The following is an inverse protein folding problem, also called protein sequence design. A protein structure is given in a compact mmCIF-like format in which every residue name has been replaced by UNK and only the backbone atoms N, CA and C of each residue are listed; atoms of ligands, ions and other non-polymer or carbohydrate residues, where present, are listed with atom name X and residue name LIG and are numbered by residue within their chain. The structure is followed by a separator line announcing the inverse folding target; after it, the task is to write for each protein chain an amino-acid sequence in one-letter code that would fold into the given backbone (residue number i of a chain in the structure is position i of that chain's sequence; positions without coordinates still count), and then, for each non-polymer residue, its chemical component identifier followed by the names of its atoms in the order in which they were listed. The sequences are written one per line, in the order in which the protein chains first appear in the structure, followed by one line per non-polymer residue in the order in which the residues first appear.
data_IF_112239940877
#
_entry.id   IF_112239940877
#
_cell.length_a   1.000
_cell.length_b   1.000
_cell.length_c   1.000
_cell.angle_alpha   90.00
_cell.angle_beta   90.00
_cell.angle_gamma   90.00
#
_symmetry.space_group_name_H-M   'P 1'
#
loop_
_entity.id
_entity.type
_entity.pdbx_description
1 polymer ?
#
# COMPACT_ATOMS: atom_id res chain seq x y z
N UNK A 1 7.10 6.83 9.54
CA UNK A 1 6.68 5.68 9.61
C UNK A 1 7.11 4.65 8.77
N UNK A 2 6.97 3.47 9.11
CA UNK A 2 8.05 2.55 8.58
C UNK A 2 7.28 1.09 8.03
N UNK A 3 5.90 1.25 8.39
CA UNK A 3 4.45 0.56 8.22
C UNK A 3 4.48 -0.25 7.25
N UNK A 4 4.86 0.32 5.77
CA UNK A 4 4.31 0.25 4.46
C UNK A 4 5.30 -1.23 3.99
N UNK A 5 5.68 -1.01 3.16
CA UNK A 5 6.22 -1.79 2.24
C UNK A 5 7.41 -2.80 2.46
N UNK A 6 8.21 -2.00 3.48
CA UNK A 6 9.30 -2.20 4.58
C UNK A 6 9.32 -3.64 5.23
N UNK A 7 8.22 -3.29 5.83
CA UNK A 7 7.50 -4.67 7.21
C UNK A 7 6.54 -5.37 6.62
N UNK A 8 6.11 -5.05 5.03
CA UNK A 8 5.17 -5.91 4.16
C UNK A 8 3.96 -5.79 5.16
N UNK A 9 3.31 -4.58 5.77
CA UNK A 9 2.74 -4.28 6.09
C UNK A 9 2.04 -4.99 7.19
N UNK A 10 3.18 -5.34 8.37
CA UNK A 10 3.13 -6.00 9.55
C UNK A 10 3.67 -4.56 10.20
N UNK A 11 2.19 -4.60 11.28
CA UNK A 11 2.35 -3.64 12.32
C UNK A 11 3.16 -3.80 13.67
N UNK A 12 4.03 -2.76 13.95
CA UNK A 12 5.55 -3.17 14.92
C UNK A 12 6.69 -3.83 14.23
N UNK A 13 6.77 -4.16 13.14
CA UNK A 13 7.87 -4.41 12.51
C UNK A 13 8.63 -3.85 11.50
N UNK A 14 10.19 -3.55 12.12
CA UNK A 14 11.24 -2.69 11.32
C UNK A 14 11.59 -3.43 9.85
N UNK A 15 11.07 -4.36 9.41
CA UNK A 15 11.72 -5.36 8.45
C UNK A 15 10.59 -6.23 8.23
N UNK A 16 10.68 -6.96 6.76
CA UNK A 16 9.77 -8.08 6.68
C UNK A 16 10.25 -9.27 6.94
N UNK A 17 8.81 -9.96 7.32
CA UNK A 17 8.94 -10.90 8.52
C UNK A 17 9.55 -12.14 7.71
N UNK A 18 10.07 -12.89 7.87
CA UNK A 18 10.90 -14.36 7.45
C UNK A 18 9.96 -15.60 7.85
N UNK A 19 9.36 -15.88 8.62
CA UNK A 19 9.05 -16.77 9.56
C UNK A 19 7.35 -16.88 9.48
N UNK A 20 6.59 -15.59 10.15
CA UNK A 20 5.34 -16.08 10.39
C UNK A 20 4.80 -14.60 9.78
N UNK A 21 3.65 -14.56 9.18
CA UNK A 21 2.72 -13.32 8.30
C UNK A 21 1.46 -12.85 8.79
N UNK A 22 1.16 -12.29 9.26
CA UNK A 22 -0.73 -11.75 9.54
C UNK A 22 -0.95 -11.13 7.99
N UNK A 23 -2.03 -12.42 7.94
CA UNK A 23 -3.24 -11.42 6.69
C UNK A 23 -4.44 -11.06 7.90
N UNK A 24 -4.84 -10.04 7.22
CA UNK A 24 -5.76 -9.45 7.65
C UNK A 24 -7.18 -9.38 6.83
N UNK A 25 -8.37 -9.71 7.35
CA UNK A 25 -9.50 -10.12 6.81
C UNK A 25 -9.45 -11.34 6.08
N UNK A 26 -9.66 -11.59 4.28
CA UNK A 26 -9.75 -12.46 3.52
C UNK A 26 -7.81 -12.17 2.76
N UNK A 27 -7.38 -10.77 3.06
CA UNK A 27 -6.20 -10.56 2.43
C UNK A 27 -6.40 -9.89 1.00
N UNK A 28 -7.49 -10.18 0.39
CA UNK A 28 -7.20 -9.63 -1.24
C UNK A 28 -7.96 -8.61 -1.66
N UNK A 29 -8.15 -7.63 -0.82
CA UNK A 29 -8.88 -6.05 -1.06
C UNK A 29 -7.24 -5.74 -1.30
N UNK A 30 -6.74 -4.72 -2.86
CA UNK A 30 -6.11 -3.72 -3.35
C UNK A 30 -5.38 -3.23 -2.31
N UNK A 31 -4.43 -2.68 -1.79
CA UNK A 31 -3.77 -1.26 -1.84
C UNK A 31 -3.04 -0.82 -2.85
N UNK A 32 -1.88 0.81 -2.88
CA UNK A 32 -1.65 1.25 -3.46
C UNK A 32 -0.01 1.27 -2.59
N UNK A 33 0.89 1.09 -3.10
CA UNK A 33 2.26 1.35 -3.10
C UNK A 33 3.34 2.28 -3.51
N UNK A 34 3.68 3.12 -3.13
CA UNK A 34 4.66 4.14 -3.45
C UNK A 34 5.61 4.48 -3.03
N UNK A 35 7.13 4.59 -3.67
CA UNK A 35 8.24 5.11 -3.28
C UNK A 35 7.79 6.73 -3.46
N UNK A 36 8.45 7.51 -2.12
CA UNK A 36 8.65 8.44 -2.12
C UNK A 36 9.20 9.60 -2.68
N UNK A 37 10.18 8.77 -3.61
CA UNK A 37 10.65 9.83 -4.54
C UNK A 37 10.06 9.93 -5.87
N UNK A 38 9.31 8.82 -6.33
CA UNK A 38 8.32 8.82 -7.25
C UNK A 38 7.05 9.90 -7.08
N UNK A 39 6.83 9.69 -5.89
CA UNK A 39 5.14 10.52 -5.43
C UNK A 39 5.86 11.40 -5.91
N UNK A 40 7.39 12.39 -4.91
CA UNK A 40 7.65 13.84 -5.54
C UNK A 40 8.06 13.94 -7.47
N UNK A 41 8.07 13.08 -7.63
CA UNK A 41 8.37 13.17 -9.20
C UNK A 41 7.30 13.71 -9.81
N UNK A 42 6.02 12.92 -9.56
CA UNK A 42 4.44 13.03 -9.92
C UNK A 42 3.86 13.97 -9.47
N UNK A 43 4.37 14.36 -8.12
CA UNK A 43 3.96 15.89 -7.28
C UNK A 43 4.46 17.09 -8.22
N UNK A 44 5.91 17.22 -8.26
CA UNK A 44 6.29 18.48 -9.01
C UNK A 44 5.99 18.95 -10.54
N UNK A 45 5.95 17.45 -11.28
CA UNK A 45 5.18 17.46 -12.84
C UNK A 45 3.84 18.01 -12.79
N UNK A 46 2.94 17.86 -11.68
CA UNK A 46 1.48 18.39 -11.44
C UNK A 46 1.87 20.21 -11.19
N UNK A 47 2.69 20.56 -10.58
CA UNK A 47 2.43 21.87 -10.10
C UNK A 47 2.09 22.75 -11.16
N UNK A 48 2.63 22.95 -12.18
CA UNK A 48 2.17 23.73 -13.27
C UNK A 48 1.37 23.60 -14.58
N UNK A 49 0.89 22.13 -14.29
CA UNK A 49 -0.21 21.57 -15.34
C UNK A 49 -0.96 21.97 -15.29
N UNK A 50 -1.58 22.82 -16.53
CA UNK A 50 -2.94 23.17 -16.34
C UNK A 50 -4.44 21.64 -16.41
N UNK A 51 -3.80 20.92 -16.63
CA UNK A 51 -4.64 19.60 -16.60
C UNK A 51 -4.89 18.77 -15.19
N UNK A 52 -3.85 19.58 -14.15
CA UNK A 52 -4.33 19.67 -12.68
C UNK A 52 -5.25 20.58 -11.68
N UNK A 53 -4.91 21.78 -12.36
CA UNK A 53 -5.73 23.06 -11.56
C UNK A 53 -7.19 22.35 -10.96
N UNK A 54 -7.47 22.62 -9.82
CA UNK A 54 -8.50 22.36 -9.44
C UNK A 54 -8.83 21.09 -9.03
N UNK A 55 -7.73 19.75 -9.67
CA UNK A 55 -8.08 18.23 -9.25
C UNK A 55 -7.36 17.45 -8.40
N UNK A 56 -7.52 16.61 -7.76
CA UNK A 56 -7.29 15.40 -7.24
C UNK A 56 -5.90 14.22 -7.83
N UNK A 57 -4.56 14.38 -8.19
CA UNK A 57 -4.01 13.38 -8.68
C UNK A 57 -3.97 12.12 -8.15
N UNK A 58 -4.74 11.27 -8.68
CA UNK A 58 -4.55 9.95 -7.95
C UNK A 58 -3.08 8.60 -8.78
N UNK A 59 -2.45 8.14 -7.91
CA UNK A 59 -1.44 7.57 -8.11
C UNK A 59 -1.97 5.92 -7.89
N UNK A 60 -2.20 5.85 -9.14
CA UNK A 60 -2.88 4.05 -9.07
C UNK A 60 -1.36 3.62 -10.13
N UNK A 61 -0.25 3.26 -10.36
CA UNK A 61 0.55 2.49 -11.28
C UNK A 61 0.56 1.01 -11.19
N UNK A 62 0.61 0.78 -12.63
CA UNK A 62 0.53 -0.81 -12.41
C UNK A 62 1.74 -1.45 -11.69
N UNK A 63 1.79 -2.82 -11.49
CA UNK A 63 2.66 -3.32 -10.80
C UNK A 63 2.68 -2.68 -9.06
N UNK A 64 1.78 -1.89 -8.79
CA UNK A 64 2.43 -1.18 -7.62
C UNK A 64 0.71 -1.18 -7.04
N UNK A 65 -0.35 -1.84 -7.28
CA UNK A 65 -1.40 -1.95 -7.14
C UNK A 65 -1.64 -3.58 -6.41
N UNK A 66 -1.80 -3.91 -4.64
CA UNK A 66 -1.24 -5.07 -4.58
C UNK A 66 -2.28 -5.21 -3.56
N UNK A 67 -2.44 -6.69 -3.16
CA UNK A 67 -3.65 -7.15 -1.79
C UNK A 67 -2.37 -8.04 -0.99
N UNK A 68 -2.75 -7.93 0.43
CA UNK A 68 -1.34 -8.53 1.16
C UNK A 68 -1.06 -10.20 0.68
N UNK A 69 -2.33 -10.94 0.12
CA UNK A 69 -2.18 -11.91 -0.56
C UNK A 69 -0.96 -12.13 -1.91
N UNK A 70 -1.03 -10.97 -2.38
CA UNK A 70 -0.54 -11.01 -3.48
C UNK A 70 1.21 -10.41 -2.79
N UNK A 71 1.16 -9.49 -2.18
CA UNK A 71 2.08 -9.05 -1.18
C UNK A 71 3.68 -10.56 -0.76
N UNK A 72 2.80 -11.08 0.29
CA UNK A 72 3.19 -12.67 0.67
C UNK A 72 3.59 -13.34 -0.32
N UNK A 73 2.69 -13.73 -1.12
CA UNK A 73 3.36 -14.33 -2.60
C UNK A 73 4.84 -13.89 -3.58
N UNK A 74 4.80 -12.32 -3.48
CA UNK A 74 5.74 -12.04 -4.49
C UNK A 74 6.83 -12.15 -3.13
N UNK A 75 7.19 -11.92 -2.01
CA UNK A 75 7.83 -12.26 -0.86
C UNK A 75 8.61 -13.76 -0.38
N UNK A 76 7.08 -14.47 -0.71
CA UNK A 76 7.78 -15.84 -0.49
C UNK A 76 8.72 -16.11 -1.40
N UNK A 77 8.43 -16.20 -3.09
CA UNK A 77 9.16 -16.21 -4.23
C UNK A 77 10.93 -15.85 -3.83
N UNK A 78 10.97 -14.36 -3.26
CA UNK A 78 11.98 -13.60 -3.07
C UNK A 78 12.62 -14.52 -2.38
N UNK A 79 12.28 -15.01 -1.06
CA UNK A 79 13.17 -15.25 -0.38
C UNK A 79 13.44 -17.18 -0.42
N UNK A 80 12.77 -17.56 -1.07
CA UNK A 80 12.85 -19.10 -1.30
C UNK A 80 11.91 -19.90 -0.09
N UNK A 81 10.93 -19.36 0.40
CA UNK A 81 10.75 -20.21 1.90
C UNK A 81 9.28 -19.15 1.79
N UNK A 82 8.25 -20.06 1.86
CA UNK A 82 6.70 -20.38 2.39
C UNK A 82 6.40 -19.79 4.12
N UNK A 83 5.43 -18.85 4.19
CA UNK A 83 5.73 -18.04 5.64
C UNK A 83 4.25 -19.11 6.70
N UNK A 84 4.39 -19.08 7.39
CA UNK A 84 3.27 -19.38 8.10
C UNK A 84 1.85 -18.31 8.47
N UNK A 85 0.89 -18.79 7.86
CA UNK A 85 0.03 -17.44 7.46
C UNK A 85 -0.79 -17.64 8.88
N UNK A 86 -0.68 -16.21 9.43
CA UNK A 86 -1.78 -15.79 10.49
C UNK A 86 -2.88 -14.77 9.99
N UNK A 87 -4.44 -15.63 10.46
CA UNK A 87 -5.39 -14.36 10.03
C UNK A 87 -6.24 -13.65 11.51
N UNK A 88 -6.11 -12.61 11.00
CA UNK A 88 -7.13 -11.59 11.83
C UNK A 88 -8.15 -11.26 10.82
N UNK A 89 -8.97 -11.45 11.70
CA UNK A 89 -10.85 -10.99 10.96
C UNK A 89 -10.49 -9.53 10.71
N UNK A 90 -11.75 -9.01 10.66
CA UNK A 90 -12.18 -7.82 10.53
C UNK A 90 -12.76 -7.13 11.73
N UNK A 91 -13.32 -8.05 12.59
CA UNK A 91 -14.26 -8.12 13.53
C UNK A 91 -12.54 -7.73 15.04
N UNK A 92 -11.71 -8.86 15.15
CA UNK A 92 -10.73 -8.88 15.66
C UNK A 92 -9.91 -7.52 15.74
N UNK A 93 -9.49 -7.30 14.35
CA UNK A 93 -8.91 -6.26 13.87
C UNK A 93 -9.32 -4.84 14.75
N UNK A 94 -10.71 -4.58 14.53
CA UNK A 94 -11.27 -3.42 15.01
C UNK A 94 -11.68 -2.91 16.43
N UNK A 95 -11.87 -4.57 17.19
CA UNK A 95 -11.78 -4.19 18.58
C UNK A 95 -10.23 -4.26 18.92
N UNK A 96 -8.74 -4.94 18.13
CA UNK A 96 -7.76 -4.35 18.91
C UNK A 96 -7.84 -2.68 18.83
N UNK A 97 -8.07 -2.07 17.82
CA UNK A 97 -8.40 -0.61 17.50
C UNK A 97 -9.04 0.13 18.59
N UNK A 98 -9.90 -0.59 18.46
CA UNK A 98 -10.63 0.40 19.81
C UNK A 98 -10.73 -0.24 21.50
N UNK A 99 -9.70 -1.01 21.56
CA UNK A 99 -8.91 -1.29 22.79
C UNK A 99 -7.05 -0.80 22.69
N UNK A 100 -6.71 -0.13 22.09
CA UNK A 100 -6.04 0.70 22.08
C UNK A 100 -5.57 1.95 21.64
N UNK A 101 -5.06 3.21 22.68
CA UNK A 101 -5.19 4.41 22.34
C UNK A 101 -4.17 5.17 21.61
N UNK A 102 -4.49 6.30 21.24
CA UNK A 102 -3.11 6.55 20.45
C UNK A 102 -2.39 7.32 20.95
N UNK A 103 -0.99 6.98 20.26
CA UNK A 103 -0.54 6.51 18.96
C UNK A 103 -0.53 4.91 18.73
N UNK A 104 -0.78 3.92 19.40
CA UNK A 104 -0.48 3.15 19.56
C UNK A 104 -1.49 2.36 18.77
N UNK A 105 -2.32 2.66 18.17
CA UNK A 105 -3.45 2.16 17.44
C UNK A 105 -3.56 2.81 15.64
N UNK A 106 -2.67 3.65 15.59
CA UNK A 106 -2.34 4.04 14.33
C UNK A 106 -2.08 3.26 13.41
N UNK A 107 -1.17 2.63 13.15
CA UNK A 107 -0.96 1.28 12.57
C UNK A 107 -2.19 0.56 11.75
N UNK A 108 -2.71 -0.05 12.92
CA UNK A 108 -3.86 -0.68 12.46
C UNK A 108 -4.44 -0.13 11.94
N UNK A 109 -5.19 1.35 12.31
CA UNK A 109 -6.33 2.00 11.19
C UNK A 109 -5.31 2.20 10.00
N UNK A 110 -4.22 2.55 9.39
CA UNK A 110 -3.96 2.46 8.25
C UNK A 110 -4.21 1.14 7.59
N UNK A 111 -4.02 -0.05 8.03
CA UNK A 111 -4.32 -1.32 7.74
C UNK A 111 -5.80 -1.61 7.48
N UNK A 112 -6.83 -1.36 8.51
CA UNK A 112 -8.18 -1.37 8.50
C UNK A 112 -8.83 -0.78 7.03
N UNK A 113 -8.12 0.71 6.81
CA UNK A 113 -8.92 1.60 5.91
C UNK A 113 -8.12 1.30 4.41
N UNK A 114 -6.83 0.60 4.38
CA UNK A 114 -5.93 0.22 3.39
C UNK A 114 -6.68 -1.52 2.82
N UNK A 115 -6.69 -2.31 3.90
CA UNK A 115 -6.60 -3.56 3.38
C UNK A 115 -8.40 -4.26 3.93
N UNK A 116 -8.73 -3.60 4.07
CA UNK A 116 -10.25 -3.91 5.12
C UNK A 116 -10.96 -3.24 3.66
N UNK A 117 -11.21 -1.54 4.08
CA UNK A 117 -12.12 -1.35 3.30
C UNK A 117 -11.93 -0.72 1.94
N UNK A 118 -10.47 -0.43 1.51
CA UNK A 118 -10.05 -1.10 0.51
C UNK A 118 -9.96 0.73 0.02
N UNK A 119 -9.65 1.69 1.00
CA UNK A 119 -9.95 3.33 0.73
C UNK A 119 -9.24 3.97 -0.26
N UNK A 120 -8.17 2.97 -1.10
CA UNK A 120 -7.28 3.42 -1.68
C UNK A 120 -8.19 3.07 -3.47
N UNK A 121 -8.84 2.03 -3.35
CA UNK A 121 -8.99 1.46 -4.83
C UNK A 121 -11.02 1.18 -4.46
N UNK A 122 -11.31 1.66 -3.64
CA UNK A 122 -12.87 1.44 -3.80
C UNK A 122 -14.00 2.01 -4.64
N UNK A 123 -13.35 3.16 -5.49
CA UNK A 123 -13.65 4.24 -6.32
C UNK A 123 -13.35 4.28 -7.11
N UNK A 124 -13.83 4.47 -8.90
CA UNK A 124 -13.07 5.02 -10.37
C UNK A 124 -13.05 6.66 -9.85
N UNK A 125 -12.13 6.92 -10.38
CA UNK A 125 -11.34 8.58 -10.74
C UNK A 125 -12.53 9.17 -11.11
N UNK A 126 -12.90 9.56 -10.95
CA UNK A 126 -13.99 11.09 -11.96
C UNK A 126 -13.14 11.76 -12.60
N UNK A 127 -13.47 12.09 -14.24
CA UNK A 127 -12.78 12.71 -14.69
C UNK A 127 -13.04 14.68 -14.67
N UNK A 128 -13.88 14.68 -14.31
CA UNK A 128 -14.15 16.29 -13.80
C UNK A 128 -13.65 16.64 -12.58
N UNK A 129 -13.16 15.67 -11.19
CA UNK A 129 -12.71 15.69 -9.84
C UNK A 129 -11.24 15.49 -9.72
N UNK A 130 -10.78 14.38 -10.35
CA UNK A 130 -9.64 13.98 -10.71
C UNK A 130 -8.93 14.05 -11.97
N UNK A 131 -7.40 13.22 -11.39
CA UNK A 131 -6.68 12.73 -12.76
C UNK A 131 -6.11 11.33 -12.51
N UNK A 132 -5.44 10.63 -13.15
CA UNK A 132 -4.41 9.76 -12.98
C UNK A 132 -3.41 10.13 -13.53
N UNK A 133 -2.17 10.28 -12.07
CA UNK A 133 -0.85 10.02 -12.61
C UNK A 133 -0.51 9.51 -13.81
N UNK A 134 -0.36 8.59 -13.79
CA UNK A 134 0.18 6.99 -14.72
C UNK A 134 -0.11 7.31 -16.20
N UNK A 135 -1.48 8.05 -16.34
CA UNK A 135 -1.30 8.29 -17.62
C UNK A 135 -1.34 9.65 -17.88
N UNK A 136 -1.34 10.73 -16.83
CA UNK A 136 -0.99 12.26 -17.30
C UNK A 136 0.84 12.25 -17.84
N UNK A 137 1.57 11.25 -17.02
CA UNK A 137 3.26 11.89 -17.52
C UNK A 137 3.62 10.27 -17.84
N UNK A 138 3.24 9.56 -18.84
CA UNK A 138 3.81 7.99 -18.94
C UNK A 138 4.97 7.78 -19.14
N UNK A 139 5.79 8.98 -19.03
CA UNK A 139 7.09 9.17 -19.34
C UNK A 139 8.19 9.09 -17.84
N UNK A 140 7.29 9.45 -16.98
CA UNK A 140 7.72 9.01 -15.22
C UNK A 140 7.92 7.65 -14.82
N UNK A 141 9.02 7.11 -14.61
CA UNK A 141 9.64 5.51 -14.41
C UNK A 141 9.10 6.03 -12.74
N UNK A 142 8.87 4.50 -12.11
CA UNK A 142 8.53 4.34 -10.53
C UNK A 142 8.92 3.24 -10.77
N UNK A 143 9.32 2.98 -9.43
CA UNK A 143 9.72 1.60 -8.69
C UNK A 143 8.50 1.06 -8.63
N UNK A 144 8.37 -0.12 -8.90
CA UNK A 144 7.50 -1.49 -8.74
C UNK A 144 7.67 -2.09 -7.26
N UNK A 145 6.65 -2.91 -6.64
CA UNK A 145 6.66 -3.34 -5.33
C UNK A 145 7.49 -4.56 -5.72
N UNK A 146 8.12 -5.53 -6.91
CA UNK A 146 8.57 -6.30 -6.82
C UNK A 146 10.18 -6.05 -6.78
N UNK A 147 10.55 -4.57 -7.59
CA UNK A 147 11.84 -4.21 -7.69
C UNK A 147 12.35 -3.42 -6.61
N UNK A 148 11.35 -2.71 -5.18
CA UNK A 148 11.36 -2.46 -3.85
C UNK A 148 11.84 -3.46 -3.42
N UNK A 149 10.78 -4.76 -3.39
CA UNK A 149 11.29 -6.01 -2.41
C UNK A 149 12.37 -6.57 -2.67
N UNK A 150 13.29 -6.26 -3.78
CA UNK A 150 14.02 -7.28 -4.24
C UNK A 150 15.49 -6.52 -3.39
N UNK A 151 15.24 -5.24 -3.18
CA UNK A 151 15.91 -4.30 -2.09
C UNK A 151 16.05 -4.69 -0.66
N UNK A 152 15.41 -5.61 -0.29
CA UNK A 152 15.20 -6.13 1.42
C UNK A 152 15.15 -7.60 1.49
N UNK A 153 15.70 -8.29 0.43
CA UNK A 153 16.26 -9.70 -0.30
C UNK A 153 17.74 -10.27 1.06
#
# INVERSE_FOLDING_TARGET
MRILLPSLAQPGLDAPPRDKITIFGDGNTKAVFMKESDVAAFTISAVDDPRTLNKVLYLRPPGNLCSLNDLVNMWEIKIGKMLEKLHVSEEELLQKIKGTSFPANFEMLFIYYAFIKGDHTYFDIEPSSGVNGTQLYPHLKYTTISEFLDTLV
#
